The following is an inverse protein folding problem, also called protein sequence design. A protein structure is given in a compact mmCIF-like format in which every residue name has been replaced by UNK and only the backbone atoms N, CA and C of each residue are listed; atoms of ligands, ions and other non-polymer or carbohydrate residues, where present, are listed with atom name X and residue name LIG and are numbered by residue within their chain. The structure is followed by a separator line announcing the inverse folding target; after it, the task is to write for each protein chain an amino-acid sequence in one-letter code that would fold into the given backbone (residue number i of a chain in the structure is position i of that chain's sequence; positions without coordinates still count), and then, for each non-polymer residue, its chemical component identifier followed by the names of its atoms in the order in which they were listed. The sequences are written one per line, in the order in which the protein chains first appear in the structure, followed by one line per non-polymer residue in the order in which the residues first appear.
data_IF_991432904015
#
_entry.id   IF_991432904015
#
_cell.length_a   1.000
_cell.length_b   1.000
_cell.length_c   1.000
_cell.angle_alpha   90.00
_cell.angle_beta   90.00
_cell.angle_gamma   90.00
#
_symmetry.space_group_name_H-M   'P 1'
#
loop_
_entity.id
_entity.type
_entity.pdbx_description
1 polymer ?
#
# COMPACT_ATOMS: atom_id res chain seq x y z
N UNK A 1 -13.30 30.53 71.71
CA UNK A 1 -14.02 29.48 71.03
C UNK A 1 -13.07 28.46 70.23
N UNK A 2 -13.49 27.07 71.13
CA UNK A 2 -13.08 26.09 70.78
C UNK A 2 -13.96 25.19 69.60
N UNK A 3 -13.45 25.30 68.57
CA UNK A 3 -14.06 24.40 67.28
C UNK A 3 -14.77 23.51 67.90
N UNK A 4 -15.89 22.68 68.06
CA UNK A 4 -16.11 21.62 68.29
C UNK A 4 -15.67 20.67 67.22
N UNK A 5 -14.91 19.74 68.11
CA UNK A 5 -14.12 18.73 66.71
C UNK A 5 -15.22 17.50 65.88
N UNK A 6 -16.27 17.37 66.24
CA UNK A 6 -17.40 16.64 65.59
C UNK A 6 -17.99 17.46 64.35
N UNK A 7 -17.95 18.77 64.57
CA UNK A 7 -18.13 19.37 63.26
C UNK A 7 -17.37 18.97 62.15
N UNK A 8 -15.97 19.47 62.63
CA UNK A 8 -14.71 19.32 61.98
C UNK A 8 -14.86 18.29 61.19
N UNK A 9 -15.13 16.62 62.00
CA UNK A 9 -14.78 15.02 61.31
C UNK A 9 -16.32 15.42 60.13
N UNK A 10 -17.45 16.19 60.16
CA UNK A 10 -18.72 15.77 59.43
C UNK A 10 -18.50 17.10 58.39
N UNK A 11 -17.63 17.90 58.45
CA UNK A 11 -17.17 18.74 57.36
C UNK A 11 -15.92 18.18 56.53
N UNK A 12 -15.53 17.35 57.29
CA UNK A 12 -14.45 16.51 56.34
C UNK A 12 -14.81 15.18 55.50
N UNK A 13 -16.19 14.66 56.27
CA UNK A 13 -16.44 13.39 55.49
C UNK A 13 -17.55 14.21 54.17
N UNK A 14 -17.82 14.96 54.36
CA UNK A 14 -19.07 15.97 53.36
C UNK A 14 -17.74 16.43 52.26
N UNK A 15 -16.93 16.63 52.44
CA UNK A 15 -15.49 16.98 51.78
C UNK A 15 -15.27 15.30 50.31
N UNK A 16 -15.03 14.50 51.58
CA UNK A 16 -14.57 13.52 50.79
C UNK A 16 -16.00 12.57 50.34
N UNK A 17 -16.92 13.02 50.45
CA UNK A 17 -18.03 12.46 49.68
C UNK A 17 -18.38 13.57 48.13
N UNK A 18 -17.85 14.11 48.02
CA UNK A 18 -17.57 15.51 47.03
C UNK A 18 -16.91 15.29 46.27
N UNK A 19 -15.95 14.27 46.66
CA UNK A 19 -14.42 13.48 45.76
C UNK A 19 -14.59 12.18 45.16
N UNK A 20 -16.01 11.31 45.56
CA UNK A 20 -16.54 10.34 45.22
C UNK A 20 -17.13 10.55 43.77
N UNK A 21 -16.18 10.32 42.83
CA UNK A 21 -15.75 10.52 41.60
C UNK A 21 -17.13 10.39 40.91
N UNK A 22 -17.79 11.24 39.76
CA UNK A 22 -18.09 11.08 38.77
C UNK A 22 -17.45 9.45 38.08
N UNK A 23 -19.03 8.62 37.66
CA UNK A 23 -18.21 7.80 37.39
C UNK A 23 -16.97 8.02 35.32
N UNK A 24 -16.20 7.86 35.95
CA UNK A 24 -15.74 8.16 34.08
C UNK A 24 -16.50 7.91 33.46
N UNK A 25 -17.43 8.04 32.39
CA UNK A 25 -17.71 7.58 31.46
C UNK A 25 -17.11 7.26 30.26
N UNK A 26 -16.45 6.16 30.59
CA UNK A 26 -15.98 5.63 29.27
C UNK A 26 -16.13 6.19 28.07
N UNK A 27 -15.49 7.43 27.78
CA UNK A 27 -15.49 7.99 26.23
C UNK A 27 -15.68 6.88 24.82
N UNK A 28 -16.96 6.95 24.38
CA UNK A 28 -17.43 6.15 23.57
C UNK A 28 -16.15 6.35 22.30
N UNK A 29 -15.20 5.50 21.70
CA UNK A 29 -14.56 5.86 20.79
C UNK A 29 -15.10 5.64 19.42
N UNK A 30 -15.24 6.59 18.21
CA UNK A 30 -14.57 7.57 18.41
C UNK A 30 -15.13 8.83 19.19
N UNK A 31 -14.45 9.82 19.85
CA UNK A 31 -15.17 11.02 20.33
C UNK A 31 -14.47 12.44 20.11
N UNK A 32 -13.22 12.10 18.78
CA UNK A 32 -12.80 13.30 18.13
C UNK A 32 -12.01 12.79 16.54
N UNK A 33 -11.92 14.19 16.13
CA UNK A 33 -11.62 13.93 14.61
C UNK A 33 -10.09 12.49 14.37
N UNK A 34 -10.39 11.55 13.35
CA UNK A 34 -9.44 10.26 13.34
C UNK A 34 -8.78 10.93 11.99
N UNK A 35 -7.23 10.70 12.05
CA UNK A 35 -6.64 10.94 10.93
C UNK A 35 -6.26 9.59 10.04
N UNK A 36 -5.72 9.46 8.56
CA UNK A 36 -5.33 8.54 7.98
C UNK A 36 -4.13 9.01 7.44
N UNK A 37 -3.18 8.47 7.50
CA UNK A 37 -1.52 9.36 7.20
C UNK A 37 -1.60 8.26 5.96
N UNK A 38 -1.15 9.35 4.90
CA UNK A 38 -0.85 8.13 3.59
C UNK A 38 0.53 8.97 3.30
N UNK A 39 1.97 8.11 3.56
CA UNK A 39 2.62 8.41 3.04
C UNK A 39 3.24 8.44 1.80
N UNK A 40 2.12 8.93 0.52
CA UNK A 40 2.73 8.88 -0.59
C UNK A 40 1.95 10.07 -1.10
N UNK A 41 2.39 10.82 -2.32
CA UNK A 41 1.84 11.97 -3.13
C UNK A 41 -0.02 11.69 -3.31
N UNK A 42 -0.58 13.00 -3.25
CA UNK A 42 -1.75 12.55 -3.40
C UNK A 42 -2.44 12.22 -4.98
N UNK A 43 -3.39 12.22 -5.55
CA UNK A 43 -3.88 11.67 -6.44
C UNK A 43 -3.88 10.10 -6.80
N UNK A 44 -2.48 9.01 -6.36
CA UNK A 44 -1.99 7.69 -6.34
C UNK A 44 -3.32 7.07 -5.92
N UNK A 45 -3.42 5.06 -6.12
CA UNK A 45 -4.39 4.71 -5.67
C UNK A 45 -4.44 4.06 -4.24
N UNK A 46 -3.07 4.33 -3.61
CA UNK A 46 -2.72 4.62 -1.82
C UNK A 46 -3.80 5.86 -1.43
N UNK A 47 -4.24 6.92 -1.77
CA UNK A 47 -4.58 8.19 -1.49
C UNK A 47 -6.15 7.93 -1.75
N UNK A 48 -6.09 7.07 -3.00
CA UNK A 48 -7.76 6.97 -3.38
C UNK A 48 -8.43 6.35 -2.21
N UNK A 49 -7.71 5.02 -1.88
CA UNK A 49 -8.24 4.28 -1.20
C UNK A 49 -8.36 4.76 0.19
N UNK A 50 -7.38 5.85 0.69
CA UNK A 50 -7.08 6.53 2.40
C UNK A 50 -8.43 7.08 2.15
N UNK A 51 -8.75 8.07 1.31
CA UNK A 51 -10.36 9.22 0.87
C UNK A 51 -10.87 7.90 1.33
N UNK A 52 -11.31 7.15 -0.19
CA UNK A 52 -12.62 6.17 0.47
C UNK A 52 -13.02 5.18 1.49
N UNK A 53 -12.08 4.67 2.24
CA UNK A 53 -11.87 4.28 3.46
C UNK A 53 -12.43 5.74 4.42
N UNK A 54 -12.04 6.81 4.42
CA UNK A 54 -11.57 7.58 5.26
C UNK A 54 -13.17 8.14 5.50
N UNK A 55 -14.15 8.53 4.06
CA UNK A 55 -15.42 8.61 4.19
C UNK A 55 -16.42 7.74 4.54
N UNK A 56 -16.14 6.62 3.91
CA UNK A 56 -16.83 5.40 5.16
C UNK A 56 -16.95 5.34 6.40
N UNK A 57 -15.82 5.52 6.88
CA UNK A 57 -15.49 5.81 8.58
C UNK A 57 -16.24 6.67 9.13
N UNK A 58 -15.88 8.05 8.63
CA UNK A 58 -16.82 9.13 8.89
C UNK A 58 -18.75 9.28 8.61
N UNK A 59 -18.52 8.64 7.69
CA UNK A 59 -20.26 8.40 7.60
C UNK A 59 -21.10 7.51 8.70
N UNK A 60 -20.18 6.05 9.25
CA UNK A 60 -20.02 4.66 9.66
C UNK A 60 -20.14 5.56 11.63
N UNK A 61 -18.67 6.16 11.50
CA UNK A 61 -18.43 6.50 12.99
C UNK A 61 -19.27 8.22 14.22
N UNK A 62 -19.86 8.56 12.36
CA UNK A 62 -20.10 9.96 13.10
C UNK A 62 -19.04 11.27 13.47
N UNK A 63 -17.43 10.91 13.11
CA UNK A 63 -16.26 11.60 13.62
C UNK A 63 -16.21 12.26 11.97
N UNK A 64 -15.17 13.16 11.93
CA UNK A 64 -14.69 13.49 11.13
C UNK A 64 -12.92 12.69 10.90
N UNK A 65 -13.36 12.13 9.23
CA UNK A 65 -12.38 11.79 9.04
C UNK A 65 -10.89 12.05 8.36
N UNK A 66 -9.70 12.75 8.43
CA UNK A 66 -8.76 13.75 7.48
C UNK A 66 -7.52 12.74 6.79
N UNK A 67 -7.65 12.85 5.90
CA UNK A 67 -6.32 12.24 5.10
C UNK A 67 -5.21 13.41 5.00
N UNK A 68 -4.15 13.06 5.65
CA UNK A 68 -3.08 13.73 5.72
C UNK A 68 -1.88 13.39 4.79
N UNK A 69 -1.43 13.17 3.17
CA UNK A 69 -0.50 13.10 2.87
C UNK A 69 0.84 13.67 3.46
N UNK A 70 1.72 12.77 3.52
CA UNK A 70 3.05 12.75 4.79
C UNK A 70 4.30 12.06 3.52
N UNK A 71 4.43 12.51 2.13
CA UNK A 71 5.19 11.76 1.47
C UNK A 71 7.04 11.80 1.89
N UNK A 72 7.94 10.83 1.59
CA UNK A 72 9.25 11.30 1.75
C UNK A 72 9.58 9.59 1.91
N UNK A 73 11.33 9.52 1.22
CA UNK A 73 11.81 8.17 1.50
C UNK A 73 11.41 7.16 1.42
N UNK A 74 10.50 6.65 0.33
CA UNK A 74 9.74 5.60 0.10
C UNK A 74 8.51 5.10 1.15
N UNK A 75 8.08 6.69 1.78
CA UNK A 75 6.94 5.90 2.71
C UNK A 75 7.39 6.25 4.00
N UNK A 76 8.81 5.72 4.24
CA UNK A 76 9.19 5.80 5.15
C UNK A 76 8.80 7.25 6.38
N UNK A 77 9.03 8.60 5.96
CA UNK A 77 8.60 9.42 6.67
C UNK A 77 7.29 9.27 7.91
N UNK A 78 5.87 9.24 6.67
CA UNK A 78 4.74 9.14 7.28
C UNK A 78 4.16 7.81 7.73
N UNK A 79 4.79 6.22 7.65
CA UNK A 79 5.22 5.19 8.09
C UNK A 79 5.65 5.55 10.01
N UNK A 80 6.33 6.09 9.97
CA UNK A 80 7.14 6.54 11.14
C UNK A 80 6.46 7.33 12.28
N UNK A 81 5.60 8.71 11.41
CA UNK A 81 5.40 9.29 12.28
C UNK A 81 4.16 8.19 12.72
N UNK A 82 3.08 6.78 12.23
CA UNK A 82 2.10 6.29 12.76
C UNK A 82 2.69 5.15 13.91
N UNK A 83 3.99 5.06 13.72
CA UNK A 83 4.48 3.91 14.26
C UNK A 83 4.80 4.31 15.54
N UNK A 84 4.86 5.69 16.00
CA UNK A 84 5.12 6.58 16.96
C UNK A 84 3.91 7.34 17.46
N UNK A 85 2.86 7.06 17.22
CA UNK A 85 1.57 7.79 17.27
C UNK A 85 0.88 6.74 18.76
N UNK A 86 0.10 7.32 19.07
CA UNK A 86 -0.11 6.84 20.28
C UNK A 86 -1.46 5.37 19.95
N UNK A 87 -1.59 4.58 20.69
CA UNK A 87 -2.36 3.37 20.62
C UNK A 87 -4.09 3.86 20.92
N UNK A 88 -4.58 4.74 20.46
CA UNK A 88 -6.23 5.33 20.81
C UNK A 88 -6.93 5.20 19.81
N UNK A 89 -7.08 4.90 18.76
CA UNK A 89 -7.24 4.92 17.52
C UNK A 89 -7.87 5.76 16.67
N UNK A 90 -6.95 6.92 16.86
CA UNK A 90 -7.32 8.28 16.18
C UNK A 90 -6.17 8.76 15.14
N UNK A 91 -5.38 7.67 15.18
CA UNK A 91 -4.02 7.95 13.79
C UNK A 91 -4.12 6.60 13.24
N UNK A 92 -4.32 6.71 11.91
CA UNK A 92 -4.28 5.01 10.90
C UNK A 92 -3.21 5.60 9.34
N UNK A 93 -2.57 4.42 9.32
CA UNK A 93 -1.85 4.51 8.35
C UNK A 93 -2.26 3.57 6.69
N UNK A 94 -1.95 4.05 6.16
CA UNK A 94 -2.61 4.05 4.42
C UNK A 94 -1.55 3.55 3.67
N UNK A 95 -0.59 2.72 3.33
CA UNK A 95 0.27 2.46 2.80
C UNK A 95 0.89 1.53 1.98
N UNK A 96 1.79 1.08 1.10
CA UNK A 96 1.74 -0.39 0.45
C UNK A 96 2.93 -0.85 1.03
N UNK A 97 2.87 -2.12 0.03
CA UNK A 97 3.75 -3.20 1.08
C UNK A 97 5.36 -2.55 0.91
N UNK A 98 5.90 -1.92 -0.43
CA UNK A 98 7.31 -1.67 0.04
C UNK A 98 7.27 -1.31 0.86
N UNK A 99 7.22 -0.16 1.80
CA UNK A 99 7.51 0.76 2.58
C UNK A 99 7.50 -0.45 4.30
N UNK A 100 6.53 -1.69 4.77
CA UNK A 100 6.23 -2.77 5.28
C UNK A 100 7.56 -3.92 5.26
N UNK A 101 7.75 -4.26 4.06
CA UNK A 101 8.44 -5.42 3.68
C UNK A 101 9.64 -5.07 3.00
N UNK A 102 10.09 -4.48 1.80
CA UNK A 102 11.30 -4.28 0.97
C UNK A 102 11.82 -3.08 1.62
N UNK A 103 11.49 -2.49 2.49
CA UNK A 103 12.67 -1.49 3.16
C UNK A 103 13.12 -2.26 4.20
N UNK A 104 12.88 -3.06 4.81
CA UNK A 104 13.42 -4.26 5.77
C UNK A 104 14.74 -4.47 5.23
N UNK A 105 15.14 -4.17 3.79
CA UNK A 105 16.15 -4.57 3.08
C UNK A 105 16.65 -3.77 2.53
N UNK A 106 16.15 -2.88 1.78
CA UNK A 106 16.39 -1.79 1.40
C UNK A 106 16.87 -0.62 1.97
N UNK A 107 16.91 -0.65 2.90
CA UNK A 107 17.06 0.76 4.02
C UNK A 107 18.65 -0.05 5.33
N UNK A 108 19.67 0.50 5.31
CA UNK A 108 20.31 -0.04 6.65
C UNK A 108 19.75 0.15 8.08
N UNK A 109 19.28 1.52 7.96
CA UNK A 109 18.37 2.14 8.99
C UNK A 109 16.83 2.25 8.79
N UNK A 110 16.03 1.18 9.08
CA UNK A 110 14.97 1.62 9.24
C UNK A 110 14.39 2.16 10.90
N UNK A 111 13.57 3.62 10.57
CA UNK A 111 12.87 3.88 11.67
C UNK A 111 12.16 3.14 12.23
N UNK A 112 11.48 2.49 11.95
CA UNK A 112 10.20 1.61 12.92
C UNK A 112 10.74 -0.01 12.13
N UNK A 113 9.74 -0.90 13.16
CA UNK A 113 9.87 -2.55 12.73
C UNK A 113 8.29 -2.60 12.25
N UNK A 114 8.28 -3.06 11.21
CA UNK A 114 7.01 -3.27 10.52
C UNK A 114 6.61 -4.67 11.47
N UNK A 115 6.47 -5.13 12.26
CA UNK A 115 6.29 -6.88 12.91
C UNK A 115 5.97 -6.23 14.73
N UNK A 116 6.68 -5.29 15.10
CA UNK A 116 6.08 -4.86 16.20
C UNK A 116 5.93 -3.39 16.27
N UNK A 117 5.74 -2.67 15.12
CA UNK A 117 5.23 -1.47 16.12
C UNK A 117 3.87 -0.84 15.08
N UNK A 118 3.52 -1.72 14.26
CA UNK A 118 2.29 -1.63 13.63
C UNK A 118 1.50 -3.00 14.32
N UNK A 119 -0.06 -2.30 14.65
CA UNK A 119 -1.21 -3.13 13.94
C UNK A 119 -1.86 -3.51 12.75
N UNK A 120 -1.62 -4.90 11.97
CA UNK A 120 -1.93 -4.80 10.76
C UNK A 120 -3.78 -5.30 10.84
N UNK A 121 -4.63 -4.76 10.10
CA UNK A 121 -6.11 -4.20 10.03
C UNK A 121 -6.59 -4.76 8.79
N UNK A 122 -6.03 -4.37 7.66
CA UNK A 122 -6.67 -4.97 6.28
C UNK A 122 -5.37 -4.53 5.14
N UNK A 123 -5.71 -5.69 4.87
CA UNK A 123 -4.81 -5.92 3.43
C UNK A 123 -6.19 -4.95 2.45
N UNK A 124 -5.65 -4.10 1.44
CA UNK A 124 -6.23 -4.05 -0.34
C UNK A 124 -5.62 -4.58 -1.00
N UNK A 125 -6.23 -4.94 -2.26
CA UNK A 125 -5.53 -4.90 -3.61
C UNK A 125 -4.60 -3.96 -4.39
N UNK A 126 -3.74 -4.28 -4.81
CA UNK A 126 -3.08 -3.62 -5.10
C UNK A 126 -2.87 -3.08 -6.92
N UNK A 127 -4.00 -4.19 -7.20
CA UNK A 127 -4.78 -3.78 -8.79
C UNK A 127 -3.46 -4.87 -9.50
N UNK A 128 -3.65 -4.69 -10.72
CA UNK A 128 -2.71 -5.51 -11.70
C UNK A 128 -2.26 -4.09 -12.19
N UNK A 129 -0.37 -4.47 -12.72
CA UNK A 129 0.26 -3.97 -13.12
C UNK A 129 0.53 -4.55 -14.41
N UNK A 130 0.11 -4.34 -15.72
CA UNK A 130 0.58 -4.30 -16.59
C UNK A 130 2.00 -3.98 -17.51
N UNK A 131 2.82 -5.15 -17.38
CA UNK A 131 3.94 -4.74 -18.79
C UNK A 131 3.81 -4.48 -19.87
N UNK A 132 4.18 -3.19 -20.27
CA UNK A 132 3.82 -2.49 -21.48
C UNK A 132 5.20 -2.22 -22.53
N UNK A 133 5.09 -2.19 -23.70
CA UNK A 133 6.03 -1.73 -24.59
C UNK A 133 5.69 -0.70 -25.33
N UNK A 134 6.54 0.38 -26.23
CA UNK A 134 6.30 1.31 -27.38
C UNK A 134 5.65 0.36 -28.43
N UNK A 135 4.48 0.70 -29.31
CA UNK A 135 3.45 -0.17 -30.07
C UNK A 135 4.98 -0.49 -31.21
N UNK A 136 5.78 0.26 -31.32
CA UNK A 136 6.55 0.54 -32.66
C UNK A 136 7.92 -0.84 -32.31
N UNK A 137 7.72 -1.22 -30.79
CA UNK A 137 8.51 -2.33 -30.69
C UNK A 137 8.14 -3.78 -31.05
N UNK A 138 9.00 -4.24 -32.22
CA UNK A 138 8.98 -5.98 -32.74
C UNK A 138 8.49 -6.82 -31.71
N UNK A 139 7.95 -6.55 -30.70
CA UNK A 139 7.81 -7.65 -29.51
C UNK A 139 6.07 -7.47 -29.36
N UNK A 140 5.71 -9.07 -29.67
CA UNK A 140 3.39 -9.29 -29.29
C UNK A 140 3.96 -9.57 -28.30
N UNK A 141 4.52 -10.27 -27.55
CA UNK A 141 4.38 -11.03 -26.47
C UNK A 141 5.77 -11.18 -25.33
N UNK A 142 5.56 -11.18 -24.20
CA UNK A 142 6.90 -10.85 -23.15
C UNK A 142 8.18 -11.71 -23.67
N UNK A 143 7.65 -13.01 -24.37
CA UNK A 143 8.94 -13.75 -24.74
C UNK A 143 9.89 -13.53 -25.73
N UNK A 144 9.04 -12.79 -26.72
CA UNK A 144 9.55 -12.20 -27.89
C UNK A 144 10.00 -10.80 -27.27
N UNK A 145 9.65 -10.12 -26.20
CA UNK A 145 10.63 -9.06 -25.60
C UNK A 145 12.02 -9.29 -24.54
N UNK A 146 11.74 -10.47 -24.13
CA UNK A 146 13.03 -11.31 -23.54
C UNK A 146 14.08 -11.48 -24.28
N UNK A 147 13.86 -11.86 -25.39
CA UNK A 147 14.02 -12.13 -26.50
C UNK A 147 14.90 -10.80 -27.31
N UNK A 148 14.53 -9.85 -27.43
CA UNK A 148 15.18 -8.82 -27.93
C UNK A 148 15.97 -8.12 -26.75
N UNK A 149 15.59 -7.99 -25.67
CA UNK A 149 16.25 -7.44 -24.43
C UNK A 149 17.69 -8.15 -23.99
N UNK A 150 18.07 -9.32 -25.00
CA UNK A 150 19.11 -10.14 -24.74
C UNK A 150 19.94 -9.63 -25.88
N UNK A 151 19.44 -9.15 -26.99
CA UNK A 151 19.83 -9.07 -28.37
C UNK A 151 20.18 -7.25 -28.84
N UNK A 152 19.95 -6.37 -27.75
CA UNK A 152 19.65 -5.07 -27.55
C UNK A 152 19.66 -4.44 -26.85
N UNK A 153 20.36 -3.02 -26.40
CA UNK A 153 20.48 -2.36 -25.49
C UNK A 153 18.59 -1.55 -24.98
N UNK A 154 18.66 -2.30 -23.74
CA UNK A 154 16.99 -2.26 -23.54
C UNK A 154 17.01 -1.60 -22.15
N UNK A 155 15.75 -0.61 -21.58
CA UNK A 155 15.63 -0.06 -20.58
C UNK A 155 14.45 -0.01 -20.15
N UNK A 156 13.76 -0.17 -19.10
CA UNK A 156 12.56 -0.71 -18.14
C UNK A 156 12.66 0.76 -17.61
N UNK A 157 11.41 1.45 -17.50
CA UNK A 157 10.97 2.22 -16.71
C UNK A 157 10.70 2.12 -15.29
N UNK A 158 11.12 2.90 -14.19
CA UNK A 158 10.42 2.47 -13.08
C UNK A 158 9.99 3.72 -12.24
N UNK A 159 8.66 3.73 -10.84
CA UNK A 159 8.81 4.84 -10.90
C UNK A 159 9.71 5.51 -9.01
N UNK A 160 10.22 3.85 -8.79
CA UNK A 160 11.16 4.53 -7.49
C UNK A 160 12.42 3.33 -7.70
N UNK A 161 13.59 3.74 -6.85
CA UNK A 161 14.70 2.22 -6.58
C UNK A 161 13.85 1.14 -5.45
N UNK A 162 13.99 -0.19 -6.06
CA UNK A 162 13.36 -1.24 -5.28
C UNK A 162 11.83 -0.72 -5.26
N UNK A 163 11.44 -0.74 -6.31
CA UNK A 163 9.53 -0.82 -6.62
C UNK A 163 9.99 -1.74 -7.55
N UNK A 164 8.55 -2.46 -7.88
CA UNK A 164 8.30 -3.76 -8.37
C UNK A 164 9.04 -3.73 -9.93
N UNK A 165 8.84 -2.32 -10.98
CA UNK A 165 9.43 -2.86 -12.27
C UNK A 165 10.48 -2.79 -11.99
N UNK A 166 11.78 -2.09 -10.76
CA UNK A 166 12.90 -2.39 -10.52
C UNK A 166 13.22 -3.92 -10.40
N UNK A 167 12.55 -4.34 -9.60
CA UNK A 167 12.67 -6.22 -9.20
C UNK A 167 12.44 -7.17 -10.36
N UNK A 168 11.54 -6.48 -11.84
CA UNK A 168 10.65 -7.53 -12.81
C UNK A 168 12.54 -7.12 -13.68
N UNK A 169 13.03 -5.68 -13.61
CA UNK A 169 14.20 -5.66 -14.60
C UNK A 169 15.68 -6.57 -13.74
N UNK A 170 15.53 -6.64 -12.44
CA UNK A 170 16.53 -7.14 -12.33
C UNK A 170 16.90 -8.81 -12.23
N UNK A 171 15.35 -9.12 -12.04
CA UNK A 171 15.48 -10.57 -12.24
C UNK A 171 15.50 -11.20 -13.47
N UNK A 172 15.18 -10.41 -14.91
CA UNK A 172 14.95 -10.27 -16.16
C UNK A 172 16.50 -10.90 -16.47
N UNK A 173 17.57 -9.85 -16.02
CA UNK A 173 19.29 -9.79 -15.79
C UNK A 173 19.65 -10.65 -15.60
N UNK A 174 18.72 -11.36 -13.97
CA UNK A 174 19.35 -12.58 -13.75
C UNK A 174 19.07 -13.84 -14.20
N UNK A 175 18.02 -14.18 -14.48
CA UNK A 175 17.34 -15.27 -14.77
C UNK A 175 17.36 -15.76 -16.39
N UNK A 176 17.32 -14.55 -17.39
CA UNK A 176 17.22 -14.72 -18.77
C UNK A 176 18.45 -14.26 -19.39
N UNK A 177 19.28 -13.55 -18.75
CA UNK A 177 20.35 -13.00 -19.33
C UNK A 177 20.99 -11.77 -20.54
N UNK A 178 19.82 -11.22 -19.81
CA UNK A 178 19.29 -9.58 -20.46
C UNK A 178 20.19 -8.80 -19.70
N UNK A 179 20.90 -7.65 -20.14
CA UNK A 179 21.03 -6.08 -19.78
C UNK A 179 20.19 -5.23 -19.99
N UNK A 180 19.33 -5.37 -19.00
CA UNK A 180 18.42 -4.37 -18.99
C UNK A 180 18.79 -3.18 -18.17
N UNK A 181 19.07 -1.83 -18.30
CA UNK A 181 19.10 -0.61 -17.44
C UNK A 181 17.59 -0.43 -16.74
N UNK A 182 17.67 -0.06 -15.49
CA UNK A 182 16.40 0.15 -14.98
C UNK A 182 16.21 1.97 -15.02
N UNK A 183 15.59 2.67 -15.44
CA UNK A 183 15.71 3.77 -15.64
C UNK A 183 13.81 4.36 -14.32
N UNK A 184 14.81 4.97 -13.73
CA UNK A 184 13.96 5.76 -12.23
C UNK A 184 13.47 6.83 -12.49
N UNK A 185 12.25 7.14 -12.47
CA UNK A 185 11.21 8.35 -12.86
C UNK A 185 10.85 8.85 -11.61
N UNK A 186 10.38 10.22 -11.07
CA UNK A 186 9.39 10.76 -10.07
C UNK A 186 8.18 10.27 -10.15
N UNK A 187 7.73 9.25 -10.36
CA UNK A 187 6.37 8.70 -10.62
C UNK A 187 5.82 8.15 -11.66
N UNK A 188 4.53 7.31 -12.00
CA UNK A 188 4.56 6.77 -13.19
C UNK A 188 3.87 7.56 -14.52
N UNK A 189 3.43 8.88 -14.34
CA UNK A 189 2.93 9.48 -15.55
C UNK A 189 4.17 10.45 -16.53
N UNK A 190 5.70 10.70 -15.76
CA UNK A 190 6.36 10.95 -17.08
C UNK A 190 7.42 9.29 -17.40
N UNK A 191 7.37 8.89 -16.76
CA UNK A 191 7.20 7.40 -17.20
C UNK A 191 6.68 6.73 -18.63
N UNK A 192 5.48 7.08 -18.58
CA UNK A 192 4.61 6.85 -19.53
C UNK A 192 3.94 7.33 -20.78
N UNK A 193 4.91 8.72 -20.85
CA UNK A 193 5.10 9.55 -21.93
C UNK A 193 6.61 9.26 -22.69
N UNK A 194 7.61 8.39 -21.72
CA UNK A 194 8.65 8.08 -22.51
C UNK A 194 8.34 6.52 -22.90
N UNK A 195 7.15 5.75 -22.59
CA UNK A 195 7.24 4.82 -23.08
C UNK A 195 6.72 4.85 -24.46
N UNK A 196 5.50 5.77 -24.42
CA UNK A 196 4.76 5.38 -25.52
C UNK A 196 5.53 6.52 -26.74
N UNK A 197 6.49 7.47 -26.35
CA UNK A 197 7.53 8.23 -27.01
C UNK A 197 8.93 7.15 -27.32
N UNK A 198 8.94 6.02 -27.11
CA UNK A 198 9.82 4.79 -27.54
C UNK A 198 11.41 5.15 -26.64
N UNK A 199 11.56 5.97 -25.89
CA UNK A 199 12.07 6.22 -25.24
C UNK A 199 12.99 5.12 -24.14
N UNK A 200 12.18 5.00 -23.99
CA UNK A 200 12.19 2.86 -22.97
C UNK A 200 11.49 2.22 -23.89
N UNK A 201 12.36 1.16 -23.52
CA UNK A 201 11.91 -0.20 -24.44
C UNK A 201 10.53 -0.62 -23.42
N UNK A 202 10.59 -0.53 -22.13
CA UNK A 202 9.41 -1.56 -21.14
C UNK A 202 9.33 0.02 -20.16
N UNK A 203 7.69 -0.95 -19.44
CA UNK A 203 7.46 -0.04 -18.56
C UNK A 203 6.58 -1.02 -17.50
N UNK A 204 6.15 -1.13 -16.45
CA UNK A 204 5.16 -1.90 -15.21
C UNK A 204 4.33 -0.49 -14.80
N UNK A 205 3.16 -0.33 -15.11
CA UNK A 205 2.65 1.00 -14.74
C UNK A 205 1.01 0.33 -14.21
N UNK A 206 -0.01 0.97 -13.67
CA UNK A 206 -1.45 0.74 -13.41
C UNK A 206 -1.93 0.52 -14.67
N UNK A 207 -3.03 0.02 -14.47
CA UNK A 207 -4.31 -0.43 -15.62
C UNK A 207 -4.69 1.13 -15.96
N UNK A 208 -5.40 2.07 -14.84
CA UNK A 208 -5.34 3.36 -15.34
C UNK A 208 -4.43 4.06 -15.75
N UNK A 209 -3.05 4.18 -15.75
CA UNK A 209 -1.99 4.79 -16.42
C UNK A 209 -1.96 4.34 -17.94
N UNK A 210 -1.43 3.17 -18.08
CA UNK A 210 -1.37 2.30 -18.89
C UNK A 210 -2.43 1.88 -20.58
N UNK A 211 -3.38 1.83 -19.76
CA UNK A 211 -5.14 1.48 -20.85
C UNK A 211 -5.23 2.50 -21.85
N UNK A 212 -5.05 3.66 -21.17
CA UNK A 212 -5.73 4.94 -22.28
C UNK A 212 -4.33 5.42 -23.55
N UNK A 213 -3.09 4.83 -22.50
CA UNK A 213 -1.98 4.91 -23.85
C UNK A 213 -2.07 3.75 -25.47
N UNK A 214 -2.58 1.99 -24.54
CA UNK A 214 -2.28 1.33 -24.92
C UNK A 214 -3.31 1.51 -26.28
N UNK A 215 -5.07 1.78 -25.75
CA UNK A 215 -6.13 2.33 -26.77
C UNK A 215 -5.96 3.17 -27.99
N UNK A 216 -5.17 3.95 -27.54
CA UNK A 216 -4.78 4.83 -28.56
C UNK A 216 -3.62 4.38 -29.81
N UNK A 217 -3.54 3.05 -29.11
CA UNK A 217 -2.11 2.51 -30.21
C UNK A 217 -0.57 3.17 -30.12
N UNK A 218 -0.37 4.12 -28.85
CA UNK A 218 0.88 4.65 -28.15
C UNK A 218 1.94 3.12 -28.00
N UNK A 219 1.03 2.38 -26.29
CA UNK A 219 1.67 0.80 -26.51
C UNK A 219 1.52 -0.06 -26.87
N UNK A 220 2.30 -1.55 -26.64
CA UNK A 220 1.54 -2.56 -26.32
C UNK A 220 1.46 -3.28 -24.97
N UNK A 221 0.62 -3.83 -24.20
CA UNK A 221 0.36 -4.54 -22.99
C UNK A 221 0.90 -5.83 -23.81
N UNK A 222 1.79 -6.76 -22.71
CA UNK A 222 2.15 -8.04 -23.22
C UNK A 222 2.07 -8.59 -21.94
N UNK A 223 1.67 -8.07 -20.69
CA UNK A 223 1.64 -9.50 -19.77
C UNK A 223 1.33 -8.84 -18.36
N UNK A 224 0.26 -9.32 -17.22
CA UNK A 224 -0.13 -8.49 -16.40
C UNK A 224 0.75 -10.15 -15.29
N UNK A 225 1.41 -9.22 -13.66
CA UNK A 225 1.86 -9.89 -12.72
C UNK A 225 1.19 -10.43 -11.66
N UNK A 226 -0.12 -11.81 -12.07
CA UNK A 226 -0.77 -12.17 -11.32
C UNK A 226 -1.42 -13.89 -12.09
N UNK A 227 -1.72 -14.47 -10.82
CA UNK A 227 -2.09 -16.09 -11.29
C UNK A 227 -3.35 -16.01 -12.21
N UNK A 228 -4.05 -15.00 -12.67
CA UNK A 228 -4.92 -14.87 -13.24
C UNK A 228 -5.42 -13.87 -14.50
N UNK A 229 -5.86 -13.52 -15.19
CA UNK A 229 -5.96 -12.18 -15.84
C UNK A 229 -6.56 -11.03 -15.77
N UNK A 230 -6.13 -9.75 -15.75
CA UNK A 230 -6.82 -8.85 -15.31
C UNK A 230 -8.69 -8.65 -15.97
N UNK A 231 -9.50 -8.74 -15.14
CA UNK A 231 -10.69 -8.41 -15.53
C UNK A 231 -11.05 -6.97 -16.49
N UNK A 232 -9.97 -6.23 -16.69
CA UNK A 232 -9.87 -4.96 -17.74
C UNK A 232 -9.10 -5.34 -18.38
N UNK A 233 -8.24 -6.14 -18.87
CA UNK A 233 -7.50 -6.75 -19.48
C UNK A 233 -7.24 -8.26 -20.02
N UNK A 234 -8.72 -8.84 -20.29
CA UNK A 234 -9.04 -9.87 -20.24
C UNK A 234 -7.58 -11.16 -21.49
N UNK A 235 -7.35 -9.55 -22.63
CA UNK A 235 -6.39 -10.20 -24.04
C UNK A 235 -5.58 -10.36 -23.88
N UNK A 236 -4.67 -9.69 -22.70
CA UNK A 236 -3.20 -9.70 -21.66
C UNK A 236 -3.02 -10.85 -20.94
N UNK A 237 -2.69 -11.78 -21.48
CA UNK A 237 -1.91 -13.05 -20.70
C UNK A 237 -1.09 -12.48 -19.41
N UNK A 238 -1.12 -13.75 -18.68
CA UNK A 238 -0.51 -13.20 -17.48
C UNK A 238 0.88 -13.85 -17.89
N UNK A 239 2.10 -13.25 -16.95
CA UNK A 239 3.47 -13.83 -17.25
C UNK A 239 3.71 -15.60 -17.06
N UNK A 240 2.68 -16.03 -16.38
CA UNK A 240 2.33 -17.54 -15.77
C UNK A 240 2.60 -17.89 -17.35
N UNK A 241 1.07 -17.43 -17.95
CA UNK A 241 0.90 -18.43 -18.48
C UNK A 241 1.68 -18.30 -20.43
N UNK A 242 2.79 -17.58 -19.97
CA UNK A 242 4.11 -17.20 -20.90
C UNK A 242 5.13 -18.16 -20.51
N UNK A 243 4.64 -18.57 -19.56
CA UNK A 243 6.12 -19.44 -19.05
C UNK A 243 7.11 -19.01 -18.01
N UNK A 244 6.28 -18.12 -17.17
CA UNK A 244 7.27 -17.02 -16.40
C UNK A 244 7.06 -17.21 -15.21
N UNK A 245 7.12 -18.24 -14.77
CA UNK A 245 6.80 -18.65 -13.10
C UNK A 245 7.77 -17.92 -12.24
N UNK A 246 8.93 -17.60 -12.14
CA UNK A 246 9.54 -17.31 -10.82
C UNK A 246 8.48 -16.36 -10.10
N UNK A 247 8.56 -16.13 -8.88
CA UNK A 247 7.97 -15.83 -7.92
C UNK A 247 7.72 -14.20 -8.27
N UNK A 248 8.59 -13.29 -9.11
CA UNK A 248 8.56 -12.09 -9.18
C UNK A 248 7.38 -11.48 -9.92
N UNK A 249 7.01 -12.70 -11.07
CA UNK A 249 5.82 -12.58 -12.23
C UNK A 249 4.44 -13.33 -11.48
N UNK A 250 4.83 -13.77 -10.70
CA UNK A 250 3.19 -14.01 -9.92
C UNK A 250 3.05 -13.48 -9.10
N UNK A 251 3.24 -12.77 -7.77
CA UNK A 251 2.93 -11.92 -6.78
C UNK A 251 2.48 -10.93 -6.73
N UNK A 252 1.68 -10.48 -6.68
CA UNK A 252 0.89 -8.83 -6.75
C UNK A 252 1.15 -8.28 -5.46
N UNK A 253 1.42 -6.95 -4.94
CA UNK A 253 1.78 -6.79 -4.14
C UNK A 253 0.14 -5.95 -3.42
N UNK A 254 0.36 -5.87 -2.49
CA UNK A 254 -0.74 -5.10 -1.39
C UNK A 254 -0.68 -3.73 -0.81
N UNK A 255 -2.01 -2.96 -0.73
CA UNK A 255 -1.88 -1.71 0.34
C UNK A 255 -2.51 -2.19 1.00
N UNK A 256 -1.85 -1.98 2.55
CA UNK A 256 -2.04 -2.11 3.78
C UNK A 256 -3.10 -0.74 4.72
N UNK A 257 -3.91 -1.19 5.39
CA UNK A 257 -4.41 -0.09 6.36
C UNK A 257 -3.64 -0.63 7.89
N UNK A 258 -3.21 0.39 8.46
CA UNK A 258 -2.66 -0.42 9.60
C UNK A 258 -2.95 0.90 10.76
N UNK A 259 -2.82 0.61 11.96
CA UNK A 259 -2.28 1.47 13.38
C UNK A 259 -1.43 1.34 13.99
N UNK A 260 -0.88 2.19 14.73
CA UNK A 260 0.40 1.94 15.91
C UNK A 260 0.03 0.46 16.34
N UNK A 261 1.21 0.12 17.17
CA UNK A 261 1.15 -0.95 17.77
C UNK A 261 0.14 -1.18 18.65
N UNK A 262 -0.41 -2.15 19.81
CA UNK A 262 -1.05 -2.19 20.62
C UNK A 262 -2.36 -1.71 20.72
N UNK A 263 -2.98 -1.40 19.35
CA UNK A 263 -4.10 -0.91 19.09
C UNK A 263 -5.31 -1.68 20.30
N UNK A 264 -6.16 -1.11 21.36
CA UNK A 264 -7.44 -2.16 21.43
C UNK A 264 -8.28 -3.01 20.63
N UNK A 265 -7.88 -4.20 21.28
CA UNK A 265 -8.94 -5.01 19.83
C UNK A 265 -9.84 -4.89 19.84
N UNK A 266 -11.10 -4.25 20.31
CA UNK A 266 -12.41 -3.36 19.61
C UNK A 266 -12.45 -2.62 18.33
N UNK A 267 -11.23 -1.57 18.52
CA UNK A 267 -11.09 -1.00 17.89
C UNK A 267 -10.70 -1.38 16.48
N UNK A 268 -9.66 -2.10 16.80
CA UNK A 268 -9.24 -3.02 15.69
C UNK A 268 -10.08 -4.08 14.96
N UNK A 269 -11.26 -4.54 15.15
CA UNK A 269 -12.05 -5.28 14.64
C UNK A 269 -13.47 -4.47 14.50
N UNK A 270 -13.57 -2.99 14.69
CA UNK A 270 -14.69 -2.16 14.18
C UNK A 270 -14.08 -2.02 13.08
N UNK A 271 -12.99 -1.04 12.96
CA UNK A 271 -11.90 -0.38 11.73
C UNK A 271 -12.53 -1.30 10.51
N UNK A 272 -11.65 -2.62 10.92
CA UNK A 272 -11.86 -3.94 10.12
C UNK A 272 -12.69 -4.19 9.59
N UNK A 273 -13.63 -4.44 10.33
CA UNK A 273 -15.31 -4.90 9.54
C UNK A 273 -15.93 -3.02 9.04
N UNK A 274 -15.91 -1.78 9.43
CA UNK A 274 -16.10 -1.26 8.41
C UNK A 274 -15.56 -0.84 7.35
N UNK A 275 -14.19 -1.11 7.26
CA UNK A 275 -12.95 -1.24 6.25
C UNK A 275 -13.99 -2.80 4.80
N UNK A 276 -13.94 -3.37 5.46
CA UNK A 276 -14.82 -5.00 4.52
C UNK A 276 -16.08 -3.74 4.28
N UNK A 277 -16.93 -3.43 5.08
CA UNK A 277 -18.11 -2.90 4.38
C UNK A 277 -18.07 -1.97 3.55
N UNK A 278 -16.86 -1.32 3.59
CA UNK A 278 -16.42 0.14 2.38
C UNK A 278 -16.22 -0.57 1.33
N UNK A 279 -15.53 -1.82 1.37
CA UNK A 279 -15.12 -3.01 -0.08
C UNK A 279 -16.38 -2.63 -1.12
N UNK A 280 -18.02 -2.80 -0.55
CA UNK A 280 -19.10 -2.84 -1.13
C UNK A 280 -19.42 -1.05 -1.62
N UNK A 281 -19.11 -0.24 -0.90
CA UNK A 281 -19.67 1.24 -1.20
C UNK A 281 -19.19 1.29 -3.25
N UNK A 282 -20.01 2.44 -2.98
CA UNK A 282 -20.02 2.75 -4.82
C UNK A 282 -18.61 3.55 -5.14
N UNK A 283 -17.75 4.21 -3.97
CA UNK A 283 -16.73 4.42 -4.14
C UNK A 283 -15.27 3.56 -3.95
N UNK A 284 -15.57 2.92 -3.64
CA UNK A 284 -14.31 1.46 -3.58
C UNK A 284 -15.25 0.97 -4.90
N UNK A 285 -16.11 0.32 -4.90
CA UNK A 285 -16.21 -0.30 -6.67
C UNK A 285 -16.15 0.69 -7.88
N UNK A 286 -15.41 1.89 -7.67
CA UNK A 286 -14.99 2.62 -8.23
C UNK A 286 -13.76 2.41 -9.19
N UNK A 287 -13.12 2.39 -7.56
CA UNK A 287 -11.55 2.18 -7.84
C UNK A 287 -11.23 1.00 -7.86
N UNK A 288 -12.07 0.18 -7.72
CA UNK A 288 -11.75 -1.82 -8.23
C UNK A 288 -11.78 -1.33 -9.92
N UNK A 289 -12.98 -0.89 -10.10
CA UNK A 289 -12.98 -0.72 -12.02
C UNK A 289 -12.03 0.13 -12.73
N UNK A 290 -11.43 0.68 -12.09
CA UNK A 290 -10.89 1.97 -12.63
C UNK A 290 -9.36 1.01 -12.59
N UNK A 291 -8.89 0.20 -11.72
CA UNK A 291 -7.82 -0.06 -11.45
C UNK A 291 -7.71 -1.81 -11.91
N UNK A 292 -8.72 -2.62 -12.10
CA UNK A 292 -8.66 -3.93 -12.35
C UNK A 292 -8.55 -4.88 -11.46
N UNK A 293 -9.17 -3.97 -10.06
CA UNK A 293 -9.08 -5.05 -8.71
C UNK A 293 -9.53 -5.84 -8.17
N UNK A 294 -9.46 -6.82 -8.07
CA UNK A 294 -10.40 -8.14 -8.35
C UNK A 294 -10.57 -8.27 -6.63
N UNK A 295 -9.72 -8.61 -5.79
CA UNK A 295 -9.07 -8.60 -4.47
C UNK A 295 -10.35 -7.34 -3.73
N UNK A 296 -10.80 -7.85 -2.16
CA UNK A 296 -11.42 -7.15 -1.81
C UNK A 296 -10.62 -6.93 -0.49
N UNK A 297 -10.97 -5.80 0.45
CA UNK A 297 -10.73 -5.48 1.94
C UNK A 297 -10.69 -6.86 2.33
N UNK A 298 -9.65 -7.47 3.62
CA UNK A 298 -9.28 -8.55 4.25
C UNK A 298 -9.59 -8.11 5.72
N UNK A 299 -10.15 -9.37 6.54
CA UNK A 299 -9.67 -9.08 8.19
C UNK A 299 -8.10 -9.23 8.90
N UNK A 300 -7.66 -8.74 9.26
CA UNK A 300 -6.10 -8.82 10.25
C UNK A 300 -5.52 -10.28 10.08
N UNK A 301 -6.36 -11.02 10.37
CA UNK A 301 -6.23 -12.79 10.50
C UNK A 301 -5.61 -12.83 9.21
N UNK A 302 -6.30 -12.57 7.92
CA UNK A 302 -6.30 -12.74 6.50
C UNK A 302 -4.69 -12.08 6.13
N UNK A 303 -4.80 -10.79 6.58
CA UNK A 303 -3.53 -9.76 6.04
C UNK A 303 -2.18 -10.08 6.80
N UNK A 304 -2.60 -10.46 7.89
CA UNK A 304 -1.19 -11.31 8.73
C UNK A 304 -0.98 -12.83 7.79
N UNK A 305 -2.10 -13.58 7.40
CA UNK A 305 -1.27 -14.50 6.49
C UNK A 305 -0.95 -14.53 5.73
N UNK A 306 -1.48 -13.35 4.99
CA UNK A 306 -0.73 -13.16 3.28
C UNK A 306 0.47 -12.55 3.56
N UNK A 307 0.83 -11.57 4.78
CA UNK A 307 2.12 -11.36 5.08
C UNK A 307 3.06 -12.32 5.47
N UNK A 308 2.80 -13.10 6.26
CA UNK A 308 3.71 -14.09 6.47
C UNK A 308 4.22 -15.40 5.10
N UNK A 309 3.00 -15.11 4.41
CA UNK A 309 3.42 -16.19 2.86
C UNK A 309 4.17 -15.61 2.04
N UNK A 310 3.84 -14.05 2.16
CA UNK A 310 4.40 -13.32 0.80
C UNK A 310 5.38 -12.63 0.90
N UNK A 311 5.73 -11.83 2.30
CA UNK A 311 6.65 -11.00 2.95
C UNK A 311 8.18 -11.99 2.50
N UNK A 312 8.72 -12.87 3.02
CA UNK A 312 9.67 -13.67 3.18
C UNK A 312 10.33 -13.99 1.53
N UNK A 313 9.26 -13.81 0.65
CA UNK A 313 9.30 -14.30 -0.86
C UNK A 313 9.75 -12.81 -1.75
N UNK A 314 8.79 -11.42 -0.97
CA UNK A 314 9.16 -10.25 -1.29
C UNK A 314 10.71 -9.84 -0.90
N UNK A 315 11.16 -10.68 0.35
CA UNK A 315 12.63 -10.16 0.99
C UNK A 315 13.17 -10.48 0.34
N UNK A 316 13.44 -12.10 -0.32
CA UNK A 316 14.01 -12.56 -0.80
C UNK A 316 14.54 -11.93 -1.91
N UNK A 317 13.66 -11.56 -2.68
CA UNK A 317 13.61 -10.78 -4.16
C UNK A 317 14.21 -9.93 -4.08
N UNK A 318 14.41 -9.01 -3.44
CA UNK A 318 14.70 -7.66 -2.68
C UNK A 318 16.28 -7.80 -2.45
N UNK A 319 16.18 -8.62 -1.63
CA UNK A 319 18.04 -8.81 -1.41
C UNK A 319 18.55 -9.45 -3.06
N UNK A 320 18.02 -10.19 -3.48
CA UNK A 320 18.95 -10.08 -4.66
C UNK A 320 19.05 -9.42 -5.83
N UNK A 321 18.10 -8.21 -5.45
CA UNK A 321 18.70 -6.75 -6.48
C UNK A 321 20.55 -6.02 -5.75
N UNK A 322 21.06 -6.72 -4.64
CA UNK A 322 22.00 -6.12 -4.06
C UNK A 322 22.09 -4.27 -3.91
N UNK A 323 20.65 -3.59 -4.23
CA UNK A 323 20.44 -2.23 -3.81
C UNK A 323 20.31 -2.15 -2.05
N UNK A 324 21.21 -0.98 -1.91
CA UNK A 324 20.98 -0.02 -0.27
C UNK A 324 20.67 0.82 -0.76
N UNK A 325 19.38 1.68 -0.38
CA UNK A 325 18.78 2.84 0.12
C UNK A 325 19.22 3.83 1.15
N UNK A 326 20.18 4.79 1.22
CA UNK A 326 20.41 5.39 2.55
C UNK A 326 20.11 6.50 2.75
#
# INVERSE_FOLDING_TARGET
MIADPKRRRLLLAAAAMAFAGTPARAQIWPARQIRIVCPLPPGGLTDLYSRAIGEHLQQSLGQSVVVENRPGAGGLIGSDAVAKAAPDGYTFLVTIQTSMVQAQVLYKKLPYNPETDFTWISALGAGHLPFGVPAALQAKNFREFVEYAKANRTSIGTYAPGSYPHMVSAQLNKLYGTKIEAVHYKGEAPMLIDLAGGQIQGAIGSVQGMLPHAQKGNIRLLAVPTAVRSPKLPDVPTFVEQGFTAPVFSIAGWIGLFGPAKLPREIVERVSKLVIEAGESARLRQIYETFGIAERPTTPEEFLRIYRTEGPQWIAITKELGITLD
#
